data_IF_130711508866
#
_entry.id   IF_130711508866
#
_cell.length_a   1.000
_cell.length_b   1.000
_cell.length_c   1.000
_cell.angle_alpha   90.00
_cell.angle_beta   90.00
_cell.angle_gamma   90.00
#
_symmetry.space_group_name_H-M   'P 1'
#
loop_
_entity.id
_entity.type
_entity.pdbx_description
1 polymer ?
#
# COMPACT_ATOMS: atom_id res chain seq x y z
N UNK A 1 -0.08 30.44 9.55
CA UNK A 1 0.27 29.65 11.13
C UNK A 1 -0.75 28.98 11.23
N UNK A 2 -1.23 28.01 10.60
CA UNK A 2 -2.26 27.72 11.16
C UNK A 2 -1.83 26.43 11.67
N UNK A 3 -2.41 26.96 12.84
CA UNK A 3 -2.41 25.85 14.69
C UNK A 3 -3.78 25.38 14.25
N UNK A 4 -4.30 24.48 13.54
CA UNK A 4 -5.45 23.81 13.33
C UNK A 4 -5.05 22.67 13.57
N UNK A 5 -5.92 21.90 14.38
CA UNK A 5 -6.35 20.73 14.65
C UNK A 5 -5.22 19.80 13.45
N UNK A 6 -4.27 18.51 13.39
CA UNK A 6 -4.22 17.81 12.20
C UNK A 6 -4.97 16.94 11.95
N UNK A 7 -6.43 16.60 13.01
CA UNK A 7 -7.16 15.83 12.19
C UNK A 7 -8.45 16.31 11.04
N UNK A 8 -7.73 17.72 10.93
CA UNK A 8 -8.90 17.95 9.84
C UNK A 8 -8.26 18.05 8.37
N UNK A 9 -9.46 17.53 7.61
CA UNK A 9 -9.32 17.09 6.01
C UNK A 9 -7.96 17.89 5.17
N UNK A 10 -8.55 19.35 5.68
CA UNK A 10 -7.62 19.99 4.34
C UNK A 10 -6.01 20.18 5.29
N UNK A 11 -6.02 20.22 6.25
CA UNK A 11 -4.84 19.57 7.17
C UNK A 11 -3.91 18.41 6.38
N UNK A 12 -4.66 17.00 6.87
CA UNK A 12 -4.11 15.57 6.65
C UNK A 12 -3.86 15.83 4.81
N UNK A 13 -5.13 16.38 3.88
CA UNK A 13 -5.01 16.40 2.63
C UNK A 13 -3.42 17.40 2.02
N UNK A 14 -2.82 17.95 2.45
CA UNK A 14 -1.80 18.87 2.55
C UNK A 14 -0.52 18.17 3.05
N UNK A 15 -0.65 17.74 3.88
CA UNK A 15 0.18 16.75 4.65
C UNK A 15 0.42 15.41 3.48
N UNK A 16 -0.77 14.86 3.23
CA UNK A 16 -0.28 13.52 2.87
C UNK A 16 -0.16 13.84 1.23
N UNK A 17 -0.83 14.38 0.49
CA UNK A 17 -0.68 14.41 -1.12
C UNK A 17 0.22 15.22 -1.10
N UNK A 18 -0.11 16.78 -0.78
CA UNK A 18 0.87 17.68 -1.21
C UNK A 18 2.63 17.80 -0.76
N UNK A 19 2.70 17.53 -0.11
CA UNK A 19 3.73 17.07 0.84
C UNK A 19 4.25 15.97 1.68
N UNK A 20 3.82 14.69 0.76
CA UNK A 20 4.16 13.12 1.34
C UNK A 20 5.40 12.88 1.11
N UNK A 21 6.29 13.74 0.30
CA UNK A 21 7.49 13.62 -0.34
C UNK A 21 8.38 13.50 1.24
N UNK A 22 7.47 14.47 2.01
CA UNK A 22 8.77 15.18 3.35
C UNK A 22 7.92 14.12 4.59
N UNK A 23 7.17 14.01 4.53
CA UNK A 23 6.24 13.15 5.35
C UNK A 23 6.35 11.57 5.78
N UNK A 24 6.02 10.82 4.29
CA UNK A 24 5.94 9.52 3.78
C UNK A 24 7.55 9.18 3.48
N UNK A 25 8.33 10.05 3.51
CA UNK A 25 9.73 9.45 3.43
C UNK A 25 9.77 8.49 4.44
N UNK A 26 10.42 7.61 3.85
CA UNK A 26 11.06 6.29 4.43
C UNK A 26 12.44 6.58 4.80
N UNK A 27 13.12 6.36 6.30
CA UNK A 27 14.56 6.47 6.46
C UNK A 27 15.16 5.60 4.99
N UNK A 28 16.56 5.93 5.06
CA UNK A 28 17.96 5.55 4.34
C UNK A 28 18.15 4.10 5.23
N UNK A 29 16.94 2.98 4.39
CA UNK A 29 17.44 1.56 4.67
C UNK A 29 18.36 0.91 3.78
N UNK A 30 19.84 1.33 3.78
CA UNK A 30 20.64 0.89 2.70
C UNK A 30 20.82 -0.64 2.55
N UNK A 31 20.77 -1.72 3.48
CA UNK A 31 21.29 -3.15 3.74
C UNK A 31 19.55 -3.46 3.44
N UNK A 32 18.63 -3.00 3.78
CA UNK A 32 17.10 -3.63 3.09
C UNK A 32 16.94 -3.17 1.87
N UNK A 33 17.11 -2.06 1.06
CA UNK A 33 17.04 -1.58 0.32
C UNK A 33 18.00 -2.15 -1.03
N UNK A 34 19.13 -1.74 -0.57
CA UNK A 34 20.34 -2.08 -2.20
C UNK A 34 20.65 -3.72 -1.68
N UNK A 35 20.95 -4.24 -0.45
CA UNK A 35 21.55 -5.28 -0.28
C UNK A 35 20.87 -6.55 -0.45
N UNK A 36 19.73 -6.67 0.25
CA UNK A 36 18.55 -7.39 0.49
C UNK A 36 17.84 -7.46 -0.64
N UNK A 37 17.01 -6.06 -1.28
CA UNK A 37 15.43 -5.76 -1.87
C UNK A 37 15.90 -5.48 -3.70
N UNK A 38 17.20 -4.92 -3.66
CA UNK A 38 18.00 -4.61 -5.06
C UNK A 38 17.03 -3.67 -5.27
N UNK A 39 16.46 -2.72 -4.78
CA UNK A 39 15.90 -1.47 -4.92
C UNK A 39 14.65 -1.71 -5.67
N UNK A 40 13.56 -2.82 -5.13
CA UNK A 40 12.84 -3.58 -5.93
C UNK A 40 11.23 -3.76 -5.18
N UNK A 41 11.58 -3.22 -3.88
CA UNK A 41 10.94 -3.04 -2.97
C UNK A 41 10.31 -1.79 -2.66
N UNK A 42 9.63 -1.33 -3.04
CA UNK A 42 8.74 0.14 -2.78
C UNK A 42 8.71 0.40 -0.92
N UNK A 43 8.25 -0.74 0.04
CA UNK A 43 8.41 0.11 1.13
C UNK A 43 9.59 0.46 1.78
N UNK A 44 10.56 -0.28 1.37
CA UNK A 44 11.85 0.08 2.26
C UNK A 44 12.70 1.73 0.77
N UNK A 45 12.29 1.67 0.09
CA UNK A 45 13.03 2.96 -1.04
C UNK A 45 12.16 4.20 -0.49
N UNK A 46 13.52 5.20 -0.37
CA UNK A 46 12.94 6.40 -0.15
C UNK A 46 12.45 7.12 -1.27
N UNK A 47 11.59 8.00 -0.75
CA UNK A 47 10.97 8.77 -2.09
C UNK A 47 12.21 9.51 -2.78
N UNK A 48 11.53 9.36 -4.17
CA UNK A 48 12.49 10.03 -5.29
C UNK A 48 12.14 9.46 -6.53
N UNK A 49 13.11 9.13 -7.37
CA UNK A 49 12.07 8.76 -8.78
C UNK A 49 12.06 7.13 -8.69
N UNK A 50 12.97 6.69 -8.11
CA UNK A 50 12.95 5.23 -8.40
C UNK A 50 11.83 4.76 -7.42
N UNK A 51 11.04 5.04 -6.12
CA UNK A 51 10.28 4.66 -6.05
C UNK A 51 9.10 5.07 -6.72
N UNK A 52 8.95 6.46 -6.98
CA UNK A 52 7.77 6.56 -7.83
C UNK A 52 7.49 5.48 -9.22
N UNK A 53 8.62 4.95 -9.88
CA UNK A 53 8.94 4.33 -10.69
C UNK A 53 8.03 3.03 -10.32
N UNK A 54 8.73 2.50 -9.59
CA UNK A 54 8.43 1.39 -9.03
C UNK A 54 6.63 0.95 -8.36
N UNK A 55 6.17 2.10 -7.86
CA UNK A 55 5.23 2.49 -7.26
C UNK A 55 4.07 2.31 -8.18
N UNK A 56 4.46 3.00 -9.43
CA UNK A 56 3.34 3.59 -10.31
C UNK A 56 3.06 1.84 -11.43
N UNK A 57 4.64 1.02 -11.43
CA UNK A 57 4.39 -0.17 -12.04
C UNK A 57 3.54 -1.12 -11.55
N UNK A 58 4.14 -1.12 -10.13
CA UNK A 58 3.16 -2.05 -9.49
C UNK A 58 1.45 -1.73 -9.23
N UNK A 59 1.39 -0.32 -8.99
CA UNK A 59 -0.20 -0.23 -8.85
C UNK A 59 -0.76 -0.28 -10.32
N UNK A 60 -0.13 0.35 -11.52
CA UNK A 60 -0.30 0.21 -12.74
C UNK A 60 -0.93 -1.87 -12.93
N UNK A 61 -0.22 -2.65 -12.21
CA UNK A 61 -0.31 -4.15 -12.87
C UNK A 61 -1.90 -4.75 -11.97
N UNK A 62 -1.29 -4.13 -10.80
CA UNK A 62 -2.48 -5.21 -9.51
C UNK A 62 -4.06 -3.90 -9.16
N UNK A 63 -3.38 -2.64 -9.37
CA UNK A 63 -4.94 -2.08 -7.78
C UNK A 63 -5.33 -1.14 -9.82
N UNK A 64 -5.24 -1.46 -11.18
CA UNK A 64 -5.89 -1.40 -12.01
C UNK A 64 -7.76 -1.89 -12.23
N UNK A 65 -8.34 -1.90 -12.28
CA UNK A 65 -9.54 -2.26 -12.39
C UNK A 65 -9.33 -3.26 -13.19
N UNK A 66 -9.26 -4.13 -14.26
CA UNK A 66 -8.48 -5.02 -15.38
C UNK A 66 -7.77 -6.13 -14.21
N UNK A 67 -7.05 -5.70 -13.39
CA UNK A 67 -6.15 -6.27 -12.43
C UNK A 67 -7.01 -6.90 -11.27
N UNK A 68 -7.65 -5.98 -10.44
CA UNK A 68 -8.48 -6.43 -9.66
C UNK A 68 -9.52 -7.70 -9.99
N UNK A 69 -10.20 -7.16 -11.44
CA UNK A 69 -11.17 -8.35 -12.10
C UNK A 69 -10.44 -9.45 -11.93
N UNK A 70 -9.25 -10.10 -12.18
CA UNK A 70 -8.61 -11.26 -12.11
C UNK A 70 -8.51 -12.00 -10.83
N UNK A 71 -8.65 -10.95 -10.25
CA UNK A 71 -8.63 -11.65 -8.59
C UNK A 71 -10.18 -11.97 -8.13
N UNK A 72 -10.78 -11.23 -8.76
CA UNK A 72 -12.62 -11.71 -8.28
C UNK A 72 -12.96 -13.13 -8.06
N UNK A 73 -12.42 -13.96 -8.83
CA UNK A 73 -12.84 -15.27 -8.84
C UNK A 73 -12.23 -16.00 -7.52
N UNK A 74 -10.73 -15.71 -7.31
CA UNK A 74 -10.33 -15.98 -6.29
C UNK A 74 -10.57 -15.74 -4.64
N UNK A 75 -10.84 -14.17 -5.14
CA UNK A 75 -11.36 -13.84 -3.72
C UNK A 75 -12.86 -14.36 -3.37
N UNK A 76 -13.81 -15.10 -4.65
CA UNK A 76 -15.28 -15.24 -4.19
C UNK A 76 -15.24 -16.67 -3.89
N UNK A 77 -13.97 -17.81 -3.99
CA UNK A 77 -14.11 -18.63 -3.37
C UNK A 77 -13.74 -18.79 -2.14
N UNK A 78 -12.01 -18.21 -2.00
CA UNK A 78 -11.86 -18.15 -0.78
C UNK A 78 -12.93 -17.27 0.50
N UNK A 79 -13.64 -16.47 0.18
CA UNK A 79 -14.71 -15.40 0.95
C UNK A 79 -15.27 -16.40 1.21
N UNK A 80 -16.42 -17.70 0.63
CA UNK A 80 -17.42 -18.76 0.74
C UNK A 80 -16.96 -19.52 1.52
N UNK A 81 -15.77 -20.41 1.53
CA UNK A 81 -14.88 -20.91 2.76
C UNK A 81 -14.46 -20.48 3.95
N UNK A 82 -14.35 -19.15 4.20
CA UNK A 82 -14.39 -18.81 5.43
C UNK A 82 -15.12 -18.21 5.79
N UNK A 83 -16.42 -17.76 5.29
CA UNK A 83 -18.17 -18.03 5.88
C UNK A 83 -18.70 -19.44 5.94
N UNK A 84 -18.26 -19.98 5.38
CA UNK A 84 -18.34 -21.52 5.53
C UNK A 84 -18.20 -22.02 6.89
N UNK A 85 -16.40 -21.96 7.08
CA UNK A 85 -16.00 -21.63 8.45
C UNK A 85 -16.31 -21.33 9.68
N UNK A 86 -16.98 -20.12 9.20
CA UNK A 86 -17.51 -19.21 10.42
C UNK A 86 -18.52 -19.34 10.94
N UNK A 87 -19.13 -20.13 9.74
CA UNK A 87 -20.80 -20.15 10.32
C UNK A 87 -21.20 -21.75 10.21
N UNK A 88 -20.36 -22.53 10.31
CA UNK A 88 -20.63 -23.95 10.76
C UNK A 88 -19.67 -23.84 11.72
N UNK A 89 -20.36 -24.57 12.72
CA UNK A 89 -19.37 -24.40 14.09
C UNK A 89 -18.50 -25.77 13.68
N UNK A 90 -16.63 -25.39 13.74
CA UNK A 90 -16.02 -26.93 13.63
C UNK A 90 -16.39 -27.51 14.78
N UNK A 91 -16.49 -28.60 14.20
CA UNK A 91 -17.06 -30.03 15.38
C UNK A 91 -15.77 -30.07 16.02
N UNK A 92 -15.18 -29.52 17.24
CA UNK A 92 -14.14 -29.69 18.17
C UNK A 92 -14.84 -30.66 19.29
#
# INVERSE_FOLDING_TARGET
>A
MYAGDLGTYEVMRDLLDTRGTIYNSRPNFFVLDQCMTMGLKSGFQRYGPAWEHLHRRVTAAFFKPKGVDAYQAVQDLETKELIFNLCSPMLH
#
